data_IF_219813723665
#
_entry.id   IF_219813723665
#
_cell.length_a   1.000
_cell.length_b   1.000
_cell.length_c   1.000
_cell.angle_alpha   90.00
_cell.angle_beta   90.00
_cell.angle_gamma   90.00
#
_symmetry.space_group_name_H-M   'P 1'
#
loop_
_entity.id
_entity.type
_entity.pdbx_description
1 polymer ?
#
# COMPACT_ATOMS: atom_id res chain seq x y z
N UNK A 1 18.94 0.81 -6.94
CA UNK A 1 18.68 0.45 -8.21
C UNK A 1 18.15 1.51 -8.76
N UNK A 2 18.14 2.29 -9.94
CA UNK A 2 18.09 3.51 -10.53
C UNK A 2 16.20 3.39 -10.56
N UNK A 3 14.92 4.30 -10.22
CA UNK A 3 14.23 3.86 -10.19
C UNK A 3 13.18 4.89 -11.73
N UNK A 4 13.98 5.61 -11.95
CA UNK A 4 13.86 6.04 -13.26
C UNK A 4 13.80 5.41 -14.55
N UNK A 5 13.73 4.72 -14.17
CA UNK A 5 13.46 3.83 -15.37
C UNK A 5 12.30 2.63 -15.69
N UNK A 6 11.21 3.18 -14.70
CA UNK A 6 9.75 2.41 -14.69
C UNK A 6 9.17 3.55 -15.20
N UNK A 7 8.95 4.61 -15.61
CA UNK A 7 8.28 5.73 -16.02
C UNK A 7 8.32 5.76 -17.46
N UNK A 8 8.71 4.67 -18.38
CA UNK A 8 8.00 4.43 -19.72
C UNK A 8 7.00 4.00 -19.59
N UNK A 9 5.68 4.63 -20.70
CA UNK A 9 4.84 4.01 -21.03
C UNK A 9 4.24 3.11 -21.34
N UNK A 10 4.19 1.77 -20.58
CA UNK A 10 5.13 0.55 -21.03
C UNK A 10 3.64 -0.24 -22.09
N UNK A 11 3.56 0.15 -22.74
CA UNK A 11 2.36 -0.39 -23.62
C UNK A 11 2.42 -1.90 -23.57
N UNK A 12 1.44 -2.66 -23.02
CA UNK A 12 1.06 -3.77 -22.85
C UNK A 12 0.27 -4.15 -23.73
N UNK A 13 1.23 -4.88 -24.27
CA UNK A 13 0.40 -5.85 -25.42
C UNK A 13 -1.17 -6.35 -25.61
N UNK A 14 -1.93 -6.34 -26.16
CA UNK A 14 -3.65 -6.02 -26.05
C UNK A 14 -3.60 -7.97 -26.15
N UNK A 15 -2.83 -8.62 -26.62
CA UNK A 15 -2.71 -10.24 -26.91
C UNK A 15 -1.92 -10.70 -25.51
N UNK A 16 -2.11 -9.83 -24.45
CA UNK A 16 -1.17 -10.26 -23.09
C UNK A 16 -2.12 -10.63 -22.25
N UNK A 17 -2.40 -11.93 -21.71
CA UNK A 17 -2.75 -12.19 -20.63
C UNK A 17 -2.65 -11.50 -19.44
N UNK A 18 -3.16 -10.72 -18.79
CA UNK A 18 -2.69 -9.81 -17.96
C UNK A 18 -2.12 -10.94 -16.43
N UNK A 19 -3.51 -11.80 -16.71
CA UNK A 19 -3.52 -12.38 -14.93
C UNK A 19 -2.82 -13.08 -15.16
N UNK A 20 -1.72 -14.12 -15.89
CA UNK A 20 -0.66 -14.74 -16.40
C UNK A 20 0.22 -14.33 -15.94
N UNK A 21 0.66 -13.16 -16.42
CA UNK A 21 1.41 -12.19 -16.55
C UNK A 21 1.71 -11.90 -14.77
N UNK A 22 0.92 -11.19 -14.10
CA UNK A 22 0.89 -11.07 -12.56
C UNK A 22 1.09 -12.16 -11.90
N UNK A 23 0.61 -13.25 -12.46
CA UNK A 23 1.32 -14.62 -11.60
C UNK A 23 2.81 -15.13 -11.91
N UNK A 24 3.39 -14.69 -13.17
CA UNK A 24 4.76 -14.84 -13.80
C UNK A 24 5.46 -13.71 -12.95
N UNK A 25 5.28 -12.64 -13.15
CA UNK A 25 5.75 -11.73 -12.34
C UNK A 25 5.80 -11.73 -10.65
N UNK A 26 4.66 -12.10 -9.88
CA UNK A 26 5.10 -12.26 -8.50
C UNK A 26 5.37 -13.56 -8.46
N UNK A 27 5.92 -14.89 -9.10
CA UNK A 27 6.21 -15.23 -8.92
C UNK A 27 8.11 -15.51 -9.18
N UNK A 28 8.31 -14.69 -10.39
CA UNK A 28 9.90 -13.99 -10.48
C UNK A 28 10.84 -13.05 -9.14
N UNK A 29 9.63 -12.24 -9.09
CA UNK A 29 9.64 -10.95 -7.39
C UNK A 29 9.78 -11.52 -6.46
N UNK A 30 9.17 -13.04 -5.99
CA UNK A 30 8.80 -13.62 -4.97
C UNK A 30 8.21 -12.52 -3.72
N UNK A 31 7.10 -11.87 -4.44
CA UNK A 31 6.06 -10.82 -4.22
C UNK A 31 5.01 -11.21 -3.56
N UNK A 32 4.36 -10.94 -2.90
CA UNK A 32 2.90 -11.16 -2.27
C UNK A 32 1.85 -9.93 -2.66
N UNK A 33 0.62 -10.36 -2.99
CA UNK A 33 -0.02 -8.94 -3.43
C UNK A 33 -1.10 -9.10 -2.02
N UNK A 34 -1.26 -7.97 -1.54
CA UNK A 34 -2.37 -7.73 -0.21
C UNK A 34 -3.11 -6.75 -0.60
N UNK A 35 -4.72 -7.26 -0.66
CA UNK A 35 -6.04 -6.39 -1.31
C UNK A 35 -6.52 -5.52 -0.47
N UNK A 36 -7.50 -4.50 -0.49
CA UNK A 36 -8.19 -4.39 0.65
C UNK A 36 -9.63 -4.94 -0.03
N UNK A 37 -10.70 -4.82 0.77
CA UNK A 37 -11.89 -5.39 0.67
C UNK A 37 -12.45 -4.45 -0.41
N UNK A 38 -12.15 -3.59 -1.05
CA UNK A 38 -12.72 -1.89 -1.86
C UNK A 38 -12.31 -2.34 -2.85
N UNK A 39 -11.25 -3.14 -3.28
CA UNK A 39 -10.61 -3.38 -4.77
C UNK A 39 -11.65 -4.38 -5.59
N UNK A 40 -11.54 -4.12 -6.85
CA UNK A 40 -12.65 -4.63 -8.14
C UNK A 40 -12.19 -6.46 -7.48
N UNK A 41 -13.30 -7.09 -8.51
CA UNK A 41 -13.19 -8.38 -8.32
C UNK A 41 -11.80 -8.83 -8.31
N UNK A 42 -11.82 -8.83 -9.75
CA UNK A 42 -10.23 -9.37 -10.29
C UNK A 42 -9.13 -8.97 -9.86
N UNK A 43 -9.15 -8.24 -9.01
CA UNK A 43 -7.92 -7.54 -8.29
C UNK A 43 -7.99 -8.39 -6.70
N UNK A 44 -9.17 -8.71 -6.30
CA UNK A 44 -8.90 -9.54 -5.55
C UNK A 44 -8.95 -11.25 -5.63
N UNK A 45 -9.22 -11.87 -6.98
CA UNK A 45 -8.79 -13.24 -7.80
C UNK A 45 -7.60 -13.42 -7.62
N UNK A 46 -6.62 -12.54 -7.59
CA UNK A 46 -5.13 -12.56 -8.04
C UNK A 46 -4.40 -11.77 -6.59
N UNK A 47 -5.21 -11.87 -5.58
CA UNK A 47 -4.52 -11.54 -4.38
C UNK A 47 -4.26 -12.94 -3.82
N UNK A 48 -3.12 -12.35 -2.62
CA UNK A 48 -2.61 -13.61 -2.31
C UNK A 48 -3.53 -13.74 -0.47
N UNK A 49 -3.12 -12.50 -0.01
CA UNK A 49 -4.42 -12.04 1.02
C UNK A 49 -5.47 -10.86 0.87
N UNK A 50 -6.56 -11.05 1.24
CA UNK A 50 -7.68 -9.95 0.76
C UNK A 50 -8.18 -10.12 2.77
N UNK A 51 -8.56 -8.43 2.69
CA UNK A 51 -8.10 -7.95 4.23
C UNK A 51 -9.11 -6.25 4.41
N UNK A 52 -8.91 -6.02 5.44
CA UNK A 52 -9.12 -4.61 6.23
C UNK A 52 -7.68 -4.54 6.70
N UNK A 53 -7.86 -2.86 7.03
CA UNK A 53 -6.46 -2.13 7.15
C UNK A 53 -5.67 -3.33 8.20
N UNK A 54 -6.18 -3.43 9.20
CA UNK A 54 -5.56 -4.00 10.34
C UNK A 54 -4.86 -5.29 10.25
N UNK A 55 -5.83 -6.25 9.48
CA UNK A 55 -5.25 -7.65 9.08
C UNK A 55 -4.40 -7.79 7.68
N UNK A 56 -4.06 -6.56 6.65
CA UNK A 56 -3.37 -6.17 6.17
C UNK A 56 -1.87 -5.65 6.50
N UNK A 57 -1.90 -4.71 7.49
CA UNK A 57 -0.50 -4.63 8.02
C UNK A 57 0.07 -5.53 8.86
N UNK A 58 -0.67 -6.48 9.58
CA UNK A 58 -0.16 -7.56 10.45
C UNK A 58 0.32 -8.73 9.51
N UNK A 59 -0.48 -9.05 8.14
CA UNK A 59 0.41 -9.84 7.39
C UNK A 59 1.50 -9.15 6.68
N UNK A 60 1.05 -7.76 6.11
CA UNK A 60 2.36 -7.67 5.72
C UNK A 60 4.17 -7.28 6.69
N UNK A 61 3.95 -7.15 7.95
CA UNK A 61 4.64 -7.33 9.20
C UNK A 61 5.02 -8.95 9.43
N UNK A 62 4.31 -10.00 8.67
CA UNK A 62 4.51 -11.36 8.36
C UNK A 62 4.73 -11.94 7.50
N UNK A 63 5.06 -10.99 6.34
CA UNK A 63 5.34 -11.53 4.84
C UNK A 63 6.71 -12.11 5.17
N UNK A 64 7.22 -13.43 4.10
CA UNK A 64 8.67 -13.34 3.78
C UNK A 64 9.10 -12.99 2.79
N UNK A 65 7.89 -12.46 1.59
CA UNK A 65 8.36 -12.04 0.84
C UNK A 65 9.10 -11.17 0.61
N UNK A 66 9.58 -10.85 -0.94
CA UNK A 66 10.81 -9.67 -0.93
C UNK A 66 10.10 -8.21 -1.34
N UNK A 67 9.30 -8.64 -2.25
CA UNK A 67 8.43 -7.65 -2.47
C UNK A 67 6.69 -7.88 -2.10
N UNK A 68 6.03 -6.28 -1.61
CA UNK A 68 5.18 -6.14 -1.09
C UNK A 68 4.23 -5.16 -2.45
N UNK A 69 3.30 -6.38 -2.72
CA UNK A 69 2.10 -5.22 -3.80
C UNK A 69 1.01 -4.53 -3.25
N UNK A 70 1.05 -3.82 -2.92
CA UNK A 70 -0.26 -3.22 -1.82
C UNK A 70 -1.06 -2.62 -2.63
N UNK A 71 -2.62 -3.40 -2.84
CA UNK A 71 -3.61 -2.67 -4.11
C UNK A 71 -4.50 -2.44 -2.88
N UNK A 72 -4.26 -0.83 -2.85
CA UNK A 72 -5.23 -0.53 -1.43
C UNK A 72 -4.99 1.30 -1.89
N UNK A 73 -4.59 2.04 -0.50
CA UNK A 73 -4.10 3.15 -0.47
C UNK A 73 -3.32 3.58 -0.21
N UNK A 74 -2.89 4.93 -0.31
CA UNK A 74 -1.21 5.58 0.00
C UNK A 74 -0.94 5.30 1.59
N UNK A 75 -1.90 5.47 2.46
CA UNK A 75 -0.94 5.48 3.94
C UNK A 75 -1.11 4.01 4.09
N UNK A 76 -1.99 2.87 3.70
CA UNK A 76 -1.77 1.64 3.95
C UNK A 76 -0.24 0.82 3.48
N UNK A 77 -0.23 1.52 2.31
CA UNK A 77 1.43 0.79 1.57
C UNK A 77 2.44 1.39 2.24
N UNK A 78 2.10 2.98 2.63
CA UNK A 78 3.47 3.33 4.14
C UNK A 78 3.34 2.58 5.17
N UNK A 79 2.17 2.20 5.78
CA UNK A 79 2.29 1.34 7.08
C UNK A 79 2.99 0.53 6.79
N UNK A 80 2.72 -0.24 5.14
CA UNK A 80 3.16 -1.44 5.42
C UNK A 80 5.01 -1.35 4.94
N UNK A 81 5.51 -0.40 4.72
CA UNK A 81 6.90 0.21 4.27
C UNK A 81 7.72 0.15 5.60
N UNK A 82 6.52 1.26 6.66
CA UNK A 82 6.97 1.30 8.09
C UNK A 82 7.50 0.04 8.53
N UNK A 83 6.62 -0.85 8.48
CA UNK A 83 6.77 -2.44 8.99
C UNK A 83 8.11 -3.07 8.31
N UNK A 84 8.35 -2.76 7.10
CA UNK A 84 9.35 -3.27 6.28
C UNK A 84 10.29 -2.56 5.67
N UNK A 85 10.74 -2.30 6.51
CA UNK A 85 11.89 -1.21 5.60
C UNK A 85 12.94 -1.69 4.47
N UNK A 86 13.15 -2.72 4.57
CA UNK A 86 13.95 -3.03 3.83
C UNK A 86 13.58 -3.80 2.77
N UNK A 87 12.27 -4.38 2.74
CA UNK A 87 11.67 -4.60 1.72
C UNK A 87 10.91 -4.01 0.47
N UNK A 88 10.99 -3.99 -0.87
CA UNK A 88 10.11 -3.12 -1.78
C UNK A 88 8.51 -3.13 -1.64
N UNK A 89 8.15 -1.88 -1.43
CA UNK A 89 6.51 -1.75 -1.27
C UNK A 89 6.21 -0.88 -2.47
N UNK A 90 5.10 -1.59 -3.37
CA UNK A 90 4.50 -0.84 -4.40
C UNK A 90 2.73 -1.08 -4.26
N UNK A 91 2.40 0.35 -4.75
CA UNK A 91 1.61 1.03 -4.74
C UNK A 91 0.96 0.97 -6.58
N UNK A 92 0.03 0.50 -7.07
CA UNK A 92 -0.16 0.45 -8.08
C UNK A 92 -0.53 1.57 -8.73
N UNK A 93 -1.18 2.71 -8.33
CA UNK A 93 -1.26 3.89 -8.20
C UNK A 93 -1.16 4.96 -7.25
N UNK A 94 -0.35 5.59 -7.89
CA UNK A 94 0.15 6.91 -6.22
C UNK A 94 -0.88 7.57 -5.48
N UNK A 95 -1.74 8.05 -7.07
CA UNK A 95 -3.16 9.10 -6.80
C UNK A 95 -4.07 8.14 -5.86
N UNK A 96 -3.78 6.90 -5.65
CA UNK A 96 -4.60 6.49 -4.73
C UNK A 96 -4.90 6.68 -2.95
N UNK A 97 -5.43 8.14 -2.83
CA UNK A 97 -5.19 8.83 -1.74
C UNK A 97 -6.36 8.37 -0.69
N UNK A 98 -6.92 9.31 0.33
CA UNK A 98 -7.48 8.80 1.53
C UNK A 98 -8.32 9.82 2.39
N UNK A 99 -9.43 10.22 1.72
CA UNK A 99 -9.98 12.31 2.35
C UNK A 99 -10.06 12.50 3.17
N UNK A 100 -10.17 11.02 4.09
CA UNK A 100 -9.92 11.20 5.86
C UNK A 100 -8.39 11.16 6.40
N UNK A 101 -7.96 10.81 5.51
CA UNK A 101 -6.29 10.86 6.44
C UNK A 101 -5.58 12.43 5.85
N UNK A 102 -6.10 13.03 4.94
CA UNK A 102 -6.09 14.34 3.95
C UNK A 102 -6.61 15.20 5.16
N UNK A 103 -7.32 14.79 5.54
CA UNK A 103 -8.82 16.08 6.74
C UNK A 103 -7.93 16.42 7.93
N UNK A 104 -6.70 15.94 8.26
CA UNK A 104 -5.80 15.81 9.08
C UNK A 104 -4.66 16.38 8.77
N UNK A 105 -4.27 17.90 8.13
CA UNK A 105 -3.08 18.24 8.42
C UNK A 105 -1.86 18.42 9.14
N UNK A 106 -0.37 17.82 9.11
CA UNK A 106 0.19 18.07 10.69
C UNK A 106 0.60 19.37 11.04
N UNK A 107 0.36 20.61 10.63
CA UNK A 107 0.88 22.00 11.00
C UNK A 107 -0.86 22.22 11.78
N UNK A 108 -1.90 22.21 11.42
CA UNK A 108 -3.06 22.17 12.07
C UNK A 108 -3.23 21.42 13.00
N UNK A 109 -2.94 20.24 13.06
CA UNK A 109 -3.00 19.21 14.62
C UNK A 109 -1.71 19.18 15.23
N UNK A 110 -0.58 20.08 14.87
CA UNK A 110 0.38 20.54 15.81
C UNK A 110 0.10 21.69 16.90
N UNK A 111 -0.53 22.65 15.53
CA UNK A 111 -1.15 23.78 16.59
C UNK A 111 -2.52 23.38 17.22
N UNK A 112 -3.15 22.70 17.02
CA UNK A 112 -4.24 21.90 18.18
C UNK A 112 -3.37 21.12 19.70
N UNK A 113 -2.34 20.18 19.33
CA UNK A 113 -1.86 19.61 20.18
C UNK A 113 -1.10 20.17 21.45
N UNK A 114 -0.47 21.37 20.97
CA UNK A 114 0.30 22.55 21.94
C UNK A 114 -0.96 23.14 22.83
N UNK A 115 -2.52 23.13 22.27
CA UNK A 115 -3.14 23.61 23.11
C UNK A 115 -3.86 22.99 24.43
N UNK A 116 -3.15 21.44 24.23
CA UNK A 116 -3.80 20.55 24.84
C UNK A 116 -2.29 19.62 25.50
N UNK A 117 -1.52 20.00 25.86
CA UNK A 117 -0.46 19.34 26.10
C UNK A 117 -0.24 18.15 27.04
N UNK A 118 -0.80 17.81 27.76
CA UNK A 118 -1.50 16.88 28.69
C UNK A 118 -2.04 15.33 28.23
N UNK A 119 -2.62 15.72 27.04
CA UNK A 119 -3.57 14.75 26.42
C UNK A 119 -3.03 13.93 25.52
N UNK A 120 -4.06 12.70 25.60
CA UNK A 120 -2.86 11.20 24.83
C UNK A 120 -3.48 11.34 23.16
N UNK A 121 -2.49 11.20 22.17
CA UNK A 121 -2.86 11.41 21.04
C UNK A 121 -2.92 9.93 20.66
N UNK A 122 -4.28 9.22 19.97
CA UNK A 122 -4.72 8.37 19.33
C UNK A 122 -5.63 8.50 17.89
N UNK A 123 -4.75 8.14 16.61
CA UNK A 123 -4.56 8.03 15.30
C UNK A 123 -5.08 6.74 15.05
N UNK A 124 -6.35 7.01 14.15
CA UNK A 124 -6.27 5.73 13.98
C UNK A 124 -5.89 5.42 12.17
N UNK A 125 -5.83 4.51 11.79
CA UNK A 125 -4.97 3.96 10.75
C UNK A 125 -5.02 5.11 9.54
N UNK A 126 -6.13 5.10 8.97
CA UNK A 126 -6.26 6.09 8.04
C UNK A 126 -5.79 7.71 8.01
N UNK A 127 -4.54 7.23 8.74
CA UNK A 127 -3.73 8.70 9.12
C UNK A 127 -2.48 8.37 8.06
N UNK A 128 -1.95 10.02 7.52
CA UNK A 128 -0.04 9.83 6.88
C UNK A 128 0.95 9.26 7.84
N UNK A 129 1.77 9.08 7.29
CA UNK A 129 2.84 8.30 7.98
C UNK A 129 3.38 9.70 8.97
#
# INVERSE_FOLDING_TARGET
MNVSGLMEETRVSVLLDLEDEIRRLKKELHAVILAHYYQESEIQDIADVIGDSLQLAQQAAKTDAEVIVFAGVHFMAETAKILNPSKQVLLPDLQAGCSLAEGCPPDLFGRFKQKYPNHIVISYINCSA
#
